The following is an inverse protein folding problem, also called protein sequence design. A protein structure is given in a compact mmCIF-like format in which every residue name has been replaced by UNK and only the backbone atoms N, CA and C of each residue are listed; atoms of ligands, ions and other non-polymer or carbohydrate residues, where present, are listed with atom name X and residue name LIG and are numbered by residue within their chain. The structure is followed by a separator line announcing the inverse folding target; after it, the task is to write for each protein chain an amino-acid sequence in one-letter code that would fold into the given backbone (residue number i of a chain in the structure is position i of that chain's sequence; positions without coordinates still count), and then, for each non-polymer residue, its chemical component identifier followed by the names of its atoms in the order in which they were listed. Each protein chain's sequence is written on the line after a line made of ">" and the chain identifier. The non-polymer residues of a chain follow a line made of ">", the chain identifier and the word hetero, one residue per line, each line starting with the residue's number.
data_IF_647776852735
#
_entry.id   IF_647776852735
#
_cell.length_a   1.000
_cell.length_b   1.000
_cell.length_c   1.000
_cell.angle_alpha   90.00
_cell.angle_beta   90.00
_cell.angle_gamma   90.00
#
_symmetry.space_group_name_H-M   'P 1'
#
loop_
_entity.id
_entity.type
_entity.pdbx_description
1 polymer ?
#
# COMPACT_ATOMS: atom_id res chain seq x y z
N UNK A 1 7.74 -10.98 28.27
CA UNK A 1 8.09 -11.28 27.23
C UNK A 1 9.27 -12.05 27.31
N UNK A 2 9.74 -12.73 26.61
CA UNK A 2 10.76 -13.21 27.10
C UNK A 2 11.95 -13.63 25.88
N UNK A 3 12.50 -12.39 25.90
CA UNK A 3 13.39 -10.95 24.84
C UNK A 3 14.52 -11.83 24.41
N UNK A 4 15.57 -12.62 25.71
CA UNK A 4 16.24 -13.22 25.43
C UNK A 4 16.25 -14.66 24.22
N UNK A 5 15.13 -15.63 24.23
CA UNK A 5 15.10 -16.40 23.32
C UNK A 5 15.00 -16.08 21.77
N UNK A 6 14.58 -14.62 21.38
CA UNK A 6 14.62 -13.81 20.64
C UNK A 6 15.57 -13.43 20.13
N UNK A 7 16.33 -12.96 21.39
CA UNK A 7 17.82 -11.92 20.93
C UNK A 7 18.75 -13.55 20.61
N UNK A 8 18.71 -14.69 21.17
CA UNK A 8 19.47 -16.06 20.43
C UNK A 8 19.21 -16.47 19.37
N UNK A 9 17.66 -16.66 18.74
CA UNK A 9 17.54 -16.71 17.71
C UNK A 9 17.90 -15.77 16.54
N UNK A 10 17.77 -14.46 16.49
CA UNK A 10 18.01 -13.51 15.65
C UNK A 10 20.01 -14.09 15.52
N UNK A 11 20.30 -14.09 16.69
CA UNK A 11 22.16 -14.62 16.35
C UNK A 11 22.14 -15.42 15.62
N UNK A 12 21.63 -16.51 16.09
CA UNK A 12 21.74 -17.78 15.08
C UNK A 12 21.57 -17.59 13.80
N UNK A 13 20.20 -17.04 13.44
CA UNK A 13 19.65 -16.77 12.08
C UNK A 13 21.00 -15.62 11.17
N UNK A 14 21.43 -15.08 11.87
CA UNK A 14 22.69 -13.95 11.34
C UNK A 14 24.11 -15.31 11.00
N UNK A 15 24.36 -16.18 12.02
CA UNK A 15 25.09 -16.89 11.38
C UNK A 15 25.35 -17.97 10.25
N UNK A 16 24.28 -17.94 9.80
CA UNK A 16 23.50 -18.95 8.74
C UNK A 16 24.17 -18.75 7.00
N UNK A 17 24.27 -19.51 6.67
CA UNK A 17 24.52 -18.40 5.10
C UNK A 17 23.66 -17.75 4.45
N UNK A 18 23.93 -16.96 3.49
CA UNK A 18 22.77 -15.96 2.44
C UNK A 18 21.54 -17.07 2.13
N UNK A 19 21.66 -18.38 1.59
CA UNK A 19 21.06 -19.18 1.09
C UNK A 19 19.97 -20.08 1.91
N UNK A 20 20.37 -20.56 3.73
CA UNK A 20 19.69 -20.47 4.67
C UNK A 20 18.93 -19.73 4.90
N UNK A 21 19.18 -18.30 5.11
CA UNK A 21 18.67 -17.06 5.36
C UNK A 21 17.74 -16.74 4.76
N UNK A 22 17.97 -16.88 3.23
CA UNK A 22 16.58 -16.51 2.65
C UNK A 22 15.31 -17.85 2.43
N UNK A 23 15.82 -19.14 2.46
CA UNK A 23 15.03 -20.31 3.22
C UNK A 23 13.88 -20.21 4.54
N UNK A 24 14.65 -19.41 5.74
CA UNK A 24 14.01 -18.78 6.74
C UNK A 24 13.30 -17.41 6.76
N UNK A 25 13.43 -16.48 5.77
CA UNK A 25 13.15 -15.29 5.42
C UNK A 25 11.71 -16.06 4.76
N UNK A 26 11.62 -16.57 3.67
CA UNK A 26 10.65 -18.17 3.14
C UNK A 26 9.88 -18.54 4.82
N UNK A 27 9.30 -19.19 4.92
CA UNK A 27 8.51 -19.66 5.80
C UNK A 27 8.18 -19.24 6.94
N UNK A 28 9.06 -17.96 7.49
CA UNK A 28 8.65 -17.17 8.39
C UNK A 28 7.66 -15.62 7.67
N UNK A 29 7.85 -14.95 6.54
CA UNK A 29 7.22 -14.42 6.08
C UNK A 29 6.44 -14.93 4.94
N UNK A 30 6.43 -16.37 4.64
CA UNK A 30 5.79 -16.93 3.27
C UNK A 30 3.96 -17.33 3.69
N UNK A 31 3.39 -16.34 5.15
CA UNK A 31 2.33 -17.08 5.02
C UNK A 31 1.51 -15.74 5.39
N UNK A 32 2.36 -14.21 5.53
CA UNK A 32 1.44 -12.87 5.08
C UNK A 32 0.70 -13.12 3.38
N UNK A 33 -0.38 -13.23 3.39
CA UNK A 33 -1.17 -13.10 2.22
C UNK A 33 -1.17 -11.42 2.10
N UNK A 34 -0.08 -11.25 0.78
CA UNK A 34 -0.38 -9.83 0.51
C UNK A 34 -1.65 -9.94 0.14
N UNK A 35 -2.97 -8.27 0.38
CA UNK A 35 -4.22 -8.35 0.47
C UNK A 35 -4.31 -8.37 -0.68
N UNK A 36 -5.33 -8.91 -1.36
CA UNK A 36 -5.68 -8.79 -2.77
C UNK A 36 -6.00 -7.57 -3.48
N UNK A 37 -5.72 -7.01 -4.71
CA UNK A 37 -6.66 -5.94 -5.08
C UNK A 37 -8.19 -5.51 -4.12
N UNK A 38 -8.31 -6.02 -4.68
CA UNK A 38 -10.22 -6.15 -3.94
C UNK A 38 -10.06 -5.74 -2.38
N UNK A 39 -9.21 -6.20 -1.82
CA UNK A 39 -9.14 -6.52 -0.24
C UNK A 39 -8.65 -4.96 -0.50
N UNK A 40 -7.47 -4.53 -1.13
CA UNK A 40 -7.13 -3.56 -0.65
C UNK A 40 -8.11 -2.07 -1.05
N UNK A 41 -9.05 -2.43 -2.21
CA UNK A 41 -9.68 -1.40 -2.71
C UNK A 41 -10.93 -1.37 -1.61
N UNK A 42 -11.03 -2.22 -1.07
CA UNK A 42 -12.33 -2.44 0.12
C UNK A 42 -11.57 -1.31 1.12
N UNK A 43 -10.73 -1.46 1.55
CA UNK A 43 -9.84 -1.22 2.90
C UNK A 43 -10.10 0.20 2.64
N UNK A 44 -9.78 0.55 1.09
CA UNK A 44 -9.58 2.24 1.00
C UNK A 44 -11.19 3.23 1.02
N UNK A 45 -11.87 2.32 0.81
CA UNK A 45 -13.37 2.56 0.07
C UNK A 45 -14.07 2.55 2.13
N UNK A 46 -13.51 1.42 3.11
CA UNK A 46 -14.34 1.41 4.00
C UNK A 46 -13.43 2.09 5.07
N UNK A 47 -12.13 2.80 4.81
CA UNK A 47 -11.30 3.37 5.73
C UNK A 47 -11.82 4.89 5.43
N UNK A 48 -12.34 5.64 4.06
CA UNK A 48 -12.35 6.69 3.87
C UNK A 48 -11.88 7.83 3.13
N UNK A 49 -10.79 6.71 2.48
CA UNK A 49 -9.22 7.12 1.53
C UNK A 49 -10.02 7.83 -0.07
N UNK A 50 -10.94 7.53 -0.04
CA UNK A 50 -11.70 8.14 -1.22
C UNK A 50 -12.67 9.63 -0.58
N UNK A 51 -12.95 9.96 0.97
CA UNK A 51 -13.78 10.85 1.53
C UNK A 51 -13.17 12.70 0.95
N UNK A 52 -12.16 12.72 0.14
CA UNK A 52 -11.89 13.56 -0.54
C UNK A 52 -12.53 14.13 -1.63
N UNK A 53 -13.03 13.04 -2.61
CA UNK A 53 -13.96 13.28 -3.71
C UNK A 53 -15.46 14.23 -2.80
N UNK A 54 -15.35 14.02 -1.73
CA UNK A 54 -17.06 14.55 -1.00
C UNK A 54 -16.53 15.72 -0.62
N UNK A 55 -15.57 16.47 -0.09
CA UNK A 55 -14.71 17.88 0.17
C UNK A 55 -14.48 18.45 -0.78
N UNK A 56 -14.47 18.14 -2.22
CA UNK A 56 -14.16 18.52 -3.50
C UNK A 56 -14.83 18.57 -4.42
N UNK A 57 -16.27 18.19 -5.21
CA UNK A 57 -16.71 17.64 -5.69
C UNK A 57 -16.79 18.98 -6.87
N UNK A 58 -15.91 19.55 -6.54
CA UNK A 58 -15.88 20.83 -8.18
C UNK A 58 -14.72 19.99 -9.05
N UNK A 59 -14.06 19.50 -8.39
CA UNK A 59 -13.10 18.78 -9.30
C UNK A 59 -12.93 17.49 -10.11
N UNK A 60 -13.81 16.31 -8.48
CA UNK A 60 -14.20 15.39 -9.26
C UNK A 60 -15.38 14.91 -9.01
N UNK A 61 -15.28 13.75 -10.03
CA UNK A 61 -17.02 13.48 -9.91
C UNK A 61 -17.04 12.12 -8.89
N UNK A 62 -18.65 12.39 -8.16
CA UNK A 62 -18.61 11.72 -7.36
C UNK A 62 -18.86 9.94 -7.42
N UNK A 63 -19.53 9.56 -8.47
CA UNK A 63 -19.88 8.74 -9.64
C UNK A 63 -18.79 7.57 -10.05
N UNK A 64 -17.48 7.89 -10.46
CA UNK A 64 -16.70 7.49 -11.04
C UNK A 64 -15.16 8.10 -10.23
N UNK A 65 -14.83 8.98 -9.59
CA UNK A 65 -13.85 9.46 -8.91
C UNK A 65 -12.73 10.14 -10.40
N UNK A 66 -13.57 10.42 -11.61
CA UNK A 66 -12.79 11.14 -12.48
C UNK A 66 -12.30 12.27 -12.30
N UNK A 67 -11.78 13.30 -12.94
CA UNK A 67 -11.41 14.90 -12.76
C UNK A 67 -12.92 15.16 -13.83
N UNK A 68 -13.87 15.87 -12.85
CA UNK A 68 -14.45 16.94 -13.81
C UNK A 68 -14.24 17.49 -15.25
N UNK A 69 -14.55 17.98 -16.01
CA UNK A 69 -14.33 17.89 -17.75
C UNK A 69 -13.42 19.58 -18.04
N UNK A 70 -14.35 20.52 -16.85
CA UNK A 70 -13.52 21.97 -16.11
C UNK A 70 -12.27 21.16 -15.63
N UNK A 71 -12.18 20.44 -14.56
CA UNK A 71 -10.97 20.27 -13.89
C UNK A 71 -9.86 19.50 -15.14
N UNK A 72 -10.55 18.86 -16.16
CA UNK A 72 -9.25 18.20 -16.92
C UNK A 72 -8.97 18.65 -17.80
N UNK A 73 -9.97 19.88 -18.47
CA UNK A 73 -9.06 21.25 -19.47
C UNK A 73 -8.15 22.05 -18.85
N UNK A 74 -8.20 22.65 -17.31
CA UNK A 74 -6.92 22.87 -16.29
C UNK A 74 -6.12 22.10 -16.43
N UNK A 75 -5.79 20.73 -15.93
CA UNK A 75 -4.63 20.17 -16.13
C UNK A 75 -4.26 19.61 -17.33
N UNK A 76 -5.02 19.67 -18.61
CA UNK A 76 -4.58 19.85 -20.06
C UNK A 76 -3.11 20.86 -19.79
N UNK A 77 -4.29 21.74 -19.64
CA UNK A 77 -3.37 23.32 -20.19
C UNK A 77 -2.13 23.57 -19.09
N UNK A 78 -2.10 23.12 -17.47
CA UNK A 78 -1.10 22.76 -16.76
C UNK A 78 0.40 21.62 -17.41
N UNK A 79 0.00 20.87 -17.78
CA UNK A 79 0.57 20.05 -19.09
C UNK A 79 1.34 20.58 -20.31
N UNK A 80 0.79 21.44 -20.78
CA UNK A 80 1.26 22.01 -22.10
C UNK A 80 2.06 23.07 -21.95
N UNK A 81 1.96 23.83 -20.72
CA UNK A 81 3.14 25.02 -20.40
C UNK A 81 4.59 24.75 -20.31
N UNK A 82 4.88 23.47 -20.53
CA UNK A 82 6.39 23.22 -19.61
C UNK A 82 7.38 22.59 -20.65
#
# INVERSE_FOLDING_TARGET
>A
MNTKLIESLVQIIQTLSEEEQLLIKAKLFSNIPYPSTLEITQLAQSGGSFQFLHDEPDIYTLEDGEPIAIAKLINQQLITNH
#
